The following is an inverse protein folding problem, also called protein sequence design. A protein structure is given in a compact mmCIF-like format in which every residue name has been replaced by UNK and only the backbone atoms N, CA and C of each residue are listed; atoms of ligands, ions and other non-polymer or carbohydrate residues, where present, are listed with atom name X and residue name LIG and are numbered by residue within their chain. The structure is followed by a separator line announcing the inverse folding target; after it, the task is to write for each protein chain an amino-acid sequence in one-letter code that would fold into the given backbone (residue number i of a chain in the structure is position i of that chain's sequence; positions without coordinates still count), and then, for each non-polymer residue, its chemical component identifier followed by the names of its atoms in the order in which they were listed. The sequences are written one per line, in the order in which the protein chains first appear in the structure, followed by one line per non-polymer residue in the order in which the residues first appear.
data_IF_366936822901
#
_entry.id   IF_366936822901
#
_cell.length_a   1.000
_cell.length_b   1.000
_cell.length_c   1.000
_cell.angle_alpha   90.00
_cell.angle_beta   90.00
_cell.angle_gamma   90.00
#
_symmetry.space_group_name_H-M   'P 1'
#
loop_
_entity.id
_entity.type
_entity.pdbx_description
1 polymer ?
#
# COMPACT_ATOMS: atom_id res chain seq x y z
N UNK A 1 3.94 6.42 10.61
CA UNK A 1 3.34 5.58 11.33
C UNK A 1 3.92 3.98 11.81
N UNK A 2 4.83 3.28 10.32
CA UNK A 2 5.57 2.41 10.80
C UNK A 2 6.27 2.27 12.29
N UNK A 3 6.64 2.62 12.70
CA UNK A 3 7.63 2.43 14.03
C UNK A 3 6.84 2.50 14.97
N UNK A 4 5.07 2.94 15.50
CA UNK A 4 4.33 2.27 16.06
C UNK A 4 3.90 1.18 15.82
N UNK A 5 3.26 0.58 14.47
CA UNK A 5 2.83 -0.10 13.89
C UNK A 5 3.51 -1.11 14.05
N UNK A 6 5.07 -1.29 13.61
CA UNK A 6 6.34 -1.98 14.00
C UNK A 6 6.70 -2.19 15.58
N UNK A 7 6.35 -1.88 16.05
CA UNK A 7 6.86 -2.08 17.71
C UNK A 7 5.99 -2.25 18.62
N UNK A 8 3.89 -2.38 18.24
CA UNK A 8 3.09 -3.32 18.34
C UNK A 8 2.86 -4.54 18.41
N UNK A 9 3.16 -4.87 16.64
CA UNK A 9 2.99 -6.16 16.34
C UNK A 9 4.63 -6.98 16.75
N UNK A 10 5.67 -6.32 16.89
CA UNK A 10 6.63 -7.22 17.82
C UNK A 10 6.59 -7.28 19.24
N UNK A 11 5.73 -6.17 19.97
CA UNK A 11 5.04 -6.81 21.59
C UNK A 11 4.30 -7.70 21.48
N UNK A 12 3.57 -8.17 20.19
CA UNK A 12 2.12 -9.21 20.08
C UNK A 12 3.03 -10.36 19.41
N UNK A 13 4.24 -10.69 19.26
CA UNK A 13 5.00 -12.19 18.70
C UNK A 13 5.25 -12.02 17.29
N UNK A 14 4.91 -10.96 16.63
CA UNK A 14 5.10 -10.68 15.13
C UNK A 14 6.42 -10.96 14.89
N UNK A 15 6.68 -12.00 13.70
CA UNK A 15 7.59 -12.13 12.95
C UNK A 15 8.69 -10.60 12.63
N UNK A 16 9.72 -10.33 12.77
CA UNK A 16 10.23 -8.89 12.77
C UNK A 16 10.46 -9.08 11.17
N UNK A 17 10.93 -9.42 10.41
CA UNK A 17 11.02 -9.67 9.02
C UNK A 17 10.02 -9.39 8.15
N UNK A 18 8.76 -10.12 8.37
CA UNK A 18 7.73 -9.99 7.63
C UNK A 18 7.03 -9.09 7.54
N UNK A 19 6.66 -8.59 9.14
CA UNK A 19 5.58 -6.89 9.61
C UNK A 19 6.81 -6.08 8.96
N UNK A 20 7.60 -6.15 9.45
CA UNK A 20 8.75 -4.56 8.82
C UNK A 20 8.30 -4.75 7.00
N UNK A 21 8.97 -5.63 6.31
CA UNK A 21 8.22 -5.66 4.98
C UNK A 21 6.96 -5.48 4.54
N UNK A 22 5.88 -6.16 5.08
CA UNK A 22 4.34 -5.58 5.01
C UNK A 22 4.32 -4.28 4.95
N UNK A 23 4.50 -3.52 6.29
CA UNK A 23 4.65 -1.89 6.90
C UNK A 23 5.35 -1.34 5.95
N UNK A 24 6.60 -1.73 5.12
CA UNK A 24 7.35 -1.03 4.16
C UNK A 24 5.87 -0.65 2.77
N UNK A 25 5.87 -1.72 2.17
CA UNK A 25 5.24 -1.93 1.16
C UNK A 25 3.55 -1.47 1.29
N UNK A 26 3.30 -0.48 2.00
CA UNK A 26 1.70 -0.38 2.69
C UNK A 26 1.82 0.69 2.21
N UNK A 27 3.33 1.78 2.17
CA UNK A 27 3.18 2.90 1.60
C UNK A 27 3.27 2.93 0.34
N UNK A 28 3.72 2.41 -0.68
CA UNK A 28 3.34 2.08 -1.99
C UNK A 28 2.02 2.07 -2.18
N UNK A 29 1.88 0.56 -1.64
CA UNK A 29 0.38 -0.12 -1.86
C UNK A 29 -0.50 1.30 -1.96
N UNK A 30 -0.53 2.18 -1.24
CA UNK A 30 -1.44 3.48 -1.03
C UNK A 30 -1.38 4.73 -1.85
N UNK A 31 -0.38 4.40 -2.32
CA UNK A 31 -0.09 5.76 -3.26
C UNK A 31 -0.85 6.18 -4.67
N UNK A 32 -2.23 5.38 -4.67
CA UNK A 32 -3.53 5.37 -5.62
C UNK A 32 -4.40 6.04 -5.42
N UNK A 33 -4.55 6.15 -3.74
CA UNK A 33 -5.92 6.52 -3.53
C UNK A 33 -6.25 8.25 -3.50
N UNK A 34 -5.57 8.71 -3.11
CA UNK A 34 -5.78 10.50 -2.82
C UNK A 34 -5.57 11.00 -3.72
N UNK A 35 -5.18 12.12 -4.17
CA UNK A 35 -4.78 13.47 -4.98
C UNK A 35 -3.94 13.80 -4.56
N UNK A 36 -3.08 13.66 -2.83
CA UNK A 36 -2.12 14.08 -2.49
C UNK A 36 -1.52 13.08 -1.71
N UNK A 37 -1.18 11.49 -2.26
CA UNK A 37 -0.94 10.43 -2.05
C UNK A 37 0.35 10.62 -2.48
N UNK A 38 0.58 11.17 -3.12
CA UNK A 38 2.02 11.33 -3.82
C UNK A 38 2.45 12.65 -3.69
N UNK A 39 3.98 13.30 -3.88
CA UNK A 39 4.04 14.44 -4.71
C UNK A 39 3.40 15.30 -6.22
N UNK A 40 3.47 14.00 -6.76
CA UNK A 40 2.85 14.29 -8.57
C UNK A 40 1.84 14.05 -8.53
N UNK A 41 1.09 13.61 -7.17
CA UNK A 41 -0.46 13.28 -7.26
C UNK A 41 -1.32 14.73 -7.55
N UNK A 42 -1.16 15.75 -6.76
CA UNK A 42 -1.38 16.87 -7.02
C UNK A 42 -1.26 17.75 -8.09
N UNK A 43 -0.14 17.90 -9.05
CA UNK A 43 0.02 18.11 -10.30
C UNK A 43 -0.80 17.00 -11.61
N UNK A 44 -1.04 16.68 -11.20
CA UNK A 44 -1.85 16.08 -12.73
C UNK A 44 -3.27 16.09 -11.93
N UNK A 45 -3.93 16.29 -10.80
CA UNK A 45 -5.23 16.90 -9.93
C UNK A 45 -5.32 17.68 -10.69
N UNK A 46 -4.74 18.76 -10.33
CA UNK A 46 -4.53 20.64 -10.43
C UNK A 46 -4.72 20.76 -12.21
N UNK A 47 -4.14 19.92 -13.23
CA UNK A 47 -4.52 19.77 -14.59
C UNK A 47 -6.16 19.97 -15.07
N UNK A 48 -6.99 19.44 -13.87
CA UNK A 48 -8.56 20.11 -14.35
C UNK A 48 -9.11 18.45 -15.14
N UNK A 49 -8.44 17.56 -15.60
CA UNK A 49 -8.93 16.24 -16.48
C UNK A 49 -9.85 15.46 -15.59
N UNK A 50 -9.70 15.63 -14.11
CA UNK A 50 -10.63 14.29 -13.23
C UNK A 50 -11.52 15.27 -12.63
N UNK A 51 -12.57 14.74 -11.55
CA UNK A 51 -12.79 15.31 -10.56
C UNK A 51 -12.63 14.40 -9.62
N UNK A 52 -13.04 15.39 -8.53
CA UNK A 52 -12.58 14.78 -7.32
C UNK A 52 -13.47 13.05 -6.94
N UNK A 53 -14.50 13.19 -7.41
CA UNK A 53 -15.09 11.91 -7.31
C UNK A 53 -14.67 10.51 -8.57
N UNK A 54 -14.21 11.29 -9.77
CA UNK A 54 -13.64 9.69 -10.49
C UNK A 54 -12.03 9.70 -10.04
N UNK A 55 -11.39 10.51 -9.62
CA UNK A 55 -10.05 10.26 -9.06
C UNK A 55 -10.28 9.48 -7.40
N UNK A 56 -11.74 9.73 -6.78
CA UNK A 56 -11.59 8.91 -5.60
C UNK A 56 -11.60 7.46 -5.75
N UNK A 57 -13.06 7.01 -6.67
CA UNK A 57 -13.52 5.79 -7.28
C UNK A 57 -12.65 5.19 -7.80
N UNK A 58 -11.52 5.73 -8.90
CA UNK A 58 -10.73 4.46 -9.58
C UNK A 58 -9.60 4.66 -8.76
N UNK A 59 -8.99 5.61 -7.47
CA UNK A 59 -8.21 5.38 -6.38
C UNK A 59 -8.53 3.89 -5.66
N UNK A 60 -9.93 4.26 -5.22
CA UNK A 60 -10.30 2.70 -4.19
C UNK A 60 -9.98 1.82 -5.27
N UNK A 61 -10.48 1.59 -6.92
CA UNK A 61 -10.77 0.58 -7.87
C UNK A 61 -9.08 -0.18 -7.41
N UNK A 62 -8.08 0.59 -8.03
CA UNK A 62 -6.57 0.64 -8.18
C UNK A 62 -6.02 0.21 -6.44
N UNK A 63 -6.63 0.71 -5.33
CA UNK A 63 -6.50 -0.10 -4.14
C UNK A 63 -6.13 -1.18 -3.56
N UNK A 64 -7.98 -2.09 -4.18
CA UNK A 64 -8.36 -3.41 -3.93
C UNK A 64 -7.13 -4.09 -5.18
N UNK A 65 -7.16 -3.75 -6.51
CA UNK A 65 -6.28 -4.36 -7.66
C UNK A 65 -4.83 -4.71 -6.90
N UNK A 66 -4.51 -3.38 -6.53
CA UNK A 66 -3.20 -3.84 -5.89
C UNK A 66 -2.70 -4.45 -4.61
N UNK A 67 -4.00 -4.22 -3.70
CA UNK A 67 -3.54 -5.26 -2.67
C UNK A 67 -4.37 -6.76 -3.07
N UNK A 68 -4.71 -6.84 -4.14
CA UNK A 68 -5.19 -8.39 -4.79
C UNK A 68 -4.05 -9.23 -5.19
N UNK A 69 -3.39 -8.63 -5.78
CA UNK A 69 -1.66 -8.66 -6.77
C UNK A 69 -0.79 -8.69 -5.53
N UNK A 70 -0.64 -8.02 -4.91
CA UNK A 70 0.52 -8.12 -3.91
C UNK A 70 0.18 -9.33 -2.65
N UNK A 71 -1.39 -9.49 -2.10
CA UNK A 71 -1.37 -10.70 -1.91
C UNK A 71 -1.31 -12.02 -2.08
N UNK A 72 -1.76 -11.87 -3.39
CA UNK A 72 -1.80 -13.54 -4.10
C UNK A 72 -0.60 -13.59 -4.84
N UNK A 73 -0.26 -12.38 -5.58
CA UNK A 73 0.85 -12.88 -6.05
C UNK A 73 2.40 -12.64 -5.19
N UNK A 74 2.13 -11.97 -4.70
CA UNK A 74 3.52 -11.37 -3.36
C UNK A 74 3.13 -12.73 -2.28
N UNK A 75 2.15 -13.16 -2.21
CA UNK A 75 2.29 -13.93 -1.36
C UNK A 75 2.63 -15.31 -1.32
N UNK A 76 2.61 -15.84 -2.71
CA UNK A 76 3.04 -17.12 -3.33
C UNK A 76 4.89 -16.91 -3.76
N UNK A 77 4.95 -15.24 -3.97
CA UNK A 77 5.73 -15.10 -4.24
C UNK A 77 7.21 -16.07 -2.71
N UNK A 78 6.82 -14.88 -1.76
CA UNK A 78 7.47 -15.22 -0.68
C UNK A 78 7.43 -16.56 0.17
N UNK A 79 6.18 -16.96 -0.03
CA UNK A 79 5.95 -19.10 -0.20
C UNK A 79 7.67 -19.62 -0.85
N UNK A 80 7.81 -18.85 -2.13
CA UNK A 80 8.53 -19.81 -2.77
C UNK A 80 10.06 -19.46 -2.40
N UNK A 81 10.32 -18.00 -1.86
CA UNK A 81 11.63 -17.87 -0.83
C UNK A 81 11.57 -18.16 0.42
N UNK A 82 10.80 -18.98 1.15
CA UNK A 82 11.01 -19.43 2.59
C UNK A 82 10.70 -18.35 3.85
N UNK A 83 9.90 -17.27 3.32
CA UNK A 83 9.48 -16.56 4.18
C UNK A 83 8.34 -16.47 4.97
N UNK A 84 7.76 -17.50 4.62
CA UNK A 84 6.92 -18.16 5.70
C UNK A 84 6.58 -20.06 5.07
#
# INVERSE_FOLDING_TARGET
MFAAFFAAGIALGAPPALLGLILAFSSSLMMSLTHYATGTAPIIFGSGYATLGEWWKTGFIMSVVNLLIWALIGGVWWKWLGYW
#
